data_IF_525929231124
#
_entry.id   IF_525929231124
#
_cell.length_a   1.000
_cell.length_b   1.000
_cell.length_c   1.000
_cell.angle_alpha   90.00
_cell.angle_beta   90.00
_cell.angle_gamma   90.00
#
_symmetry.space_group_name_H-M   'P 1'
#
loop_
_entity.id
_entity.type
_entity.pdbx_description
1 polymer ?
#
# COMPACT_ATOMS: atom_id res chain seq x y z
N UNK A 1 -0.52 -13.20 -30.22
CA UNK A 1 -0.41 -13.05 -29.19
C UNK A 1 -0.96 -11.68 -28.82
N UNK A 2 -2.03 -11.89 -27.41
CA UNK A 2 -2.49 -10.80 -26.45
C UNK A 2 -0.63 -10.39 -25.86
N UNK A 3 -0.57 -9.04 -25.49
CA UNK A 3 0.73 -8.80 -24.77
C UNK A 3 0.34 -9.10 -23.40
N UNK A 4 1.23 -9.71 -22.94
CA UNK A 4 0.99 -10.02 -21.13
C UNK A 4 1.53 -8.73 -19.88
N UNK A 5 0.71 -8.58 -18.87
CA UNK A 5 1.01 -7.42 -18.29
C UNK A 5 1.41 -8.21 -16.86
N UNK A 6 2.20 -7.98 -16.52
CA UNK A 6 2.52 -8.33 -14.65
C UNK A 6 1.63 -6.93 -14.42
N UNK A 7 0.60 -7.47 -13.37
CA UNK A 7 0.02 -6.21 -12.56
C UNK A 7 0.41 -6.65 -11.32
N UNK A 8 1.63 -6.05 -10.39
CA UNK A 8 2.23 -6.34 -9.15
C UNK A 8 0.72 -5.52 -8.09
N UNK A 9 0.19 -6.04 -7.18
CA UNK A 9 -1.24 -5.81 -6.60
C UNK A 9 -0.69 -5.84 -4.84
N UNK A 10 -1.43 -5.63 -4.79
CA UNK A 10 -1.79 -5.32 -3.00
C UNK A 10 -2.81 -4.11 -1.97
N UNK A 11 -3.02 -3.50 -3.34
CA UNK A 11 -4.50 -2.21 -2.67
C UNK A 11 -5.33 -2.68 -3.56
N UNK A 12 -6.63 -1.94 -3.18
CA UNK A 12 -7.91 -1.34 -3.91
C UNK A 12 -8.15 -1.59 -5.31
N UNK A 13 -6.98 -0.52 -6.06
CA UNK A 13 -7.00 -0.09 -7.19
C UNK A 13 -6.35 -1.43 -8.44
N UNK A 14 -5.62 -2.36 -7.49
CA UNK A 14 -5.38 -3.73 -8.11
C UNK A 14 -6.29 -4.16 -8.95
N UNK A 15 -7.66 -4.56 -8.64
CA UNK A 15 -8.32 -4.98 -9.49
C UNK A 15 -9.21 -3.65 -10.58
N UNK A 16 -9.53 -2.57 -9.89
CA UNK A 16 -9.80 -1.33 -11.03
C UNK A 16 -8.86 -1.87 -12.43
N UNK A 17 -7.70 -1.39 -12.25
CA UNK A 17 -6.64 -1.50 -12.74
C UNK A 17 -6.31 -2.72 -13.72
N UNK A 18 -6.49 -3.62 -13.40
CA UNK A 18 -6.96 -5.23 -13.66
C UNK A 18 -8.03 -4.99 -14.86
N UNK A 19 -8.82 -5.30 -14.66
CA UNK A 19 -10.08 -4.85 -15.43
C UNK A 19 -10.01 -4.20 -16.69
N UNK A 20 -9.52 -2.95 -16.10
CA UNK A 20 -8.96 -1.80 -17.52
C UNK A 20 -8.40 -2.46 -18.29
N UNK A 21 -7.25 -2.96 -17.80
CA UNK A 21 -6.09 -3.84 -18.59
C UNK A 21 -7.11 -4.71 -20.04
N UNK A 22 -7.88 -5.66 -18.97
CA UNK A 22 -8.54 -7.04 -19.49
C UNK A 22 -9.20 -6.20 -20.75
N UNK A 23 -10.19 -5.20 -20.44
CA UNK A 23 -11.24 -4.46 -21.38
C UNK A 23 -10.32 -4.28 -22.49
N UNK A 24 -9.14 -3.64 -22.39
CA UNK A 24 -7.81 -2.94 -23.30
C UNK A 24 -7.62 -4.11 -23.82
N UNK A 25 -8.13 -5.13 -23.63
CA UNK A 25 -7.64 -6.36 -24.61
C UNK A 25 -6.16 -6.83 -24.40
N UNK A 26 -5.69 -6.59 -23.54
CA UNK A 26 -4.60 -7.28 -22.68
C UNK A 26 -4.43 -8.44 -21.80
N UNK A 27 -3.44 -9.35 -21.95
CA UNK A 27 -3.65 -10.46 -20.83
C UNK A 27 -2.77 -10.07 -19.55
N UNK A 28 -3.23 -10.47 -18.46
CA UNK A 28 -3.41 -9.87 -17.41
C UNK A 28 -3.17 -10.87 -16.13
N UNK A 29 -2.28 -10.96 -15.77
CA UNK A 29 -1.52 -11.96 -14.50
C UNK A 29 -1.18 -10.75 -13.05
N UNK A 30 -2.34 -10.72 -12.10
CA UNK A 30 -2.24 -9.95 -10.70
C UNK A 30 -1.25 -10.83 -9.80
N UNK A 31 -0.72 -9.73 -9.25
CA UNK A 31 0.22 -10.86 -8.26
C UNK A 31 -0.16 -10.32 -6.73
N UNK A 32 -0.50 -11.09 -6.03
CA UNK A 32 -0.74 -10.35 -4.33
C UNK A 32 0.23 -11.60 -3.48
N UNK A 33 0.44 -10.61 -2.53
CA UNK A 33 1.42 -11.84 -0.98
C UNK A 33 0.82 -12.39 -0.39
N UNK A 34 -0.95 -12.61 0.03
CA UNK A 34 -1.70 -13.94 0.25
C UNK A 34 -2.78 -13.86 -0.03
N UNK A 35 -3.12 -14.96 0.05
CA UNK A 35 -4.16 -15.76 -0.53
C UNK A 35 -5.48 -15.18 -0.48
N UNK A 36 -5.64 -14.45 1.25
CA UNK A 36 -6.71 -14.15 1.42
C UNK A 36 -6.96 -12.70 0.42
N UNK A 37 -5.87 -12.30 -0.21
CA UNK A 37 -6.12 -11.10 -0.79
C UNK A 37 -6.85 -11.52 -1.84
N UNK A 38 -6.70 -12.55 -2.31
CA UNK A 38 -7.49 -13.09 -3.65
C UNK A 38 -8.83 -12.67 -3.81
N UNK A 39 -9.24 -13.41 -2.74
CA UNK A 39 -11.00 -13.02 -2.46
C UNK A 39 -11.22 -12.06 -2.29
N UNK A 40 -10.16 -11.16 -1.08
CA UNK A 40 -10.21 -10.32 -0.63
C UNK A 40 -10.41 -8.62 -0.96
N UNK A 41 -9.98 -9.07 -2.57
CA UNK A 41 -9.64 -7.92 -3.14
C UNK A 41 -10.42 -8.20 -4.81
N UNK A 42 -9.81 -9.41 -5.21
CA UNK A 42 -10.19 -9.76 -6.68
C UNK A 42 -11.14 -10.78 -7.22
N UNK A 43 -11.69 -11.40 -5.69
CA UNK A 43 -13.06 -12.01 -5.56
C UNK A 43 -14.29 -11.91 -6.95
N UNK A 44 -14.75 -10.32 -6.85
CA UNK A 44 -15.67 -10.08 -8.05
C UNK A 44 -15.07 -10.38 -9.66
N UNK A 45 -13.48 -10.37 -9.80
CA UNK A 45 -13.28 -10.32 -10.94
C UNK A 45 -13.13 -12.15 -10.92
N UNK A 46 -13.15 -12.82 -10.58
CA UNK A 46 -12.87 -14.52 -10.65
C UNK A 46 -13.21 -14.72 -12.17
N UNK A 47 -12.10 -15.27 -12.75
CA UNK A 47 -12.17 -16.03 -13.77
C UNK A 47 -11.88 -15.15 -15.13
N UNK A 48 -11.51 -13.46 -14.79
CA UNK A 48 -11.75 -12.76 -15.75
C UNK A 48 -10.15 -12.20 -16.02
N UNK A 49 -9.22 -12.22 -15.34
CA UNK A 49 -7.83 -12.63 -15.13
C UNK A 49 -7.29 -13.66 -14.38
N UNK A 50 -6.13 -13.69 -14.67
CA UNK A 50 -5.34 -14.58 -13.94
C UNK A 50 -4.22 -14.04 -12.75
N UNK A 51 -4.97 -14.65 -11.39
CA UNK A 51 -4.41 -14.14 -9.91
C UNK A 51 -3.47 -14.99 -9.24
N UNK A 52 -2.20 -14.67 -8.70
CA UNK A 52 -1.41 -15.55 -8.04
C UNK A 52 -0.92 -15.18 -6.91
N UNK A 53 -0.73 -15.71 -5.99
CA UNK A 53 -0.18 -15.41 -4.53
C UNK A 53 1.15 -15.74 -4.97
N UNK A 54 1.98 -14.32 -5.06
CA UNK A 54 2.98 -14.38 -4.97
C UNK A 54 4.07 -13.06 -4.96
N UNK A 55 4.88 -13.40 -3.92
CA UNK A 55 5.82 -12.29 -3.39
C UNK A 55 7.76 -12.69 -3.93
N UNK A 56 7.93 -11.42 -4.98
CA UNK A 56 8.99 -11.62 -5.31
C UNK A 56 10.49 -10.89 -4.63
N UNK A 57 11.60 -11.61 -4.57
CA UNK A 57 12.86 -11.12 -4.71
C UNK A 57 13.15 -10.68 -6.15
N UNK A 58 14.65 -10.03 -6.37
CA UNK A 58 14.98 -10.02 -7.53
C UNK A 58 15.30 -11.15 -8.75
N UNK A 59 16.01 -12.27 -7.95
CA UNK A 59 15.95 -13.32 -8.62
C UNK A 59 14.88 -14.14 -8.95
N UNK A 60 13.51 -13.95 -8.41
CA UNK A 60 12.37 -14.31 -8.72
C UNK A 60 11.57 -13.56 -9.98
N UNK A 61 11.82 -12.55 -9.45
CA UNK A 61 10.93 -11.54 -10.18
C UNK A 61 12.01 -11.77 -11.94
N UNK A 62 13.19 -11.89 -11.97
CA UNK A 62 13.54 -11.83 -13.10
C UNK A 62 13.31 -13.16 -13.97
N UNK A 63 13.36 -14.40 -13.15
CA UNK A 63 12.67 -15.56 -13.70
C UNK A 63 11.22 -15.67 -14.40
N UNK A 64 10.50 -14.53 -13.47
CA UNK A 64 9.14 -14.65 -13.94
C UNK A 64 9.01 -13.91 -14.96
N UNK A 65 9.56 -12.63 -15.21
CA UNK A 65 9.44 -11.51 -16.40
C UNK A 65 10.49 -12.39 -17.91
N UNK A 66 11.33 -13.51 -17.76
CA UNK A 66 11.67 -14.00 -18.63
C UNK A 66 10.86 -15.12 -19.44
N UNK A 67 9.54 -15.46 -18.69
CA UNK A 67 8.70 -16.41 -18.93
C UNK A 67 7.65 -15.98 -19.94
N UNK A 68 7.97 -14.72 -20.33
CA UNK A 68 7.04 -13.87 -21.39
C UNK A 68 6.24 -12.83 -21.13
N UNK A 69 6.71 -12.06 -19.92
CA UNK A 69 5.83 -10.28 -19.41
C UNK A 69 6.14 -9.34 -20.68
N UNK A 70 5.59 -8.86 -21.27
CA UNK A 70 5.39 -7.59 -21.92
C UNK A 70 5.86 -6.27 -20.93
N UNK A 71 5.72 -5.95 -20.04
CA UNK A 71 5.17 -5.05 -19.24
C UNK A 71 4.93 -5.80 -17.41
N UNK A 72 5.38 -4.64 -16.88
CA UNK A 72 4.81 -4.83 -15.18
C UNK A 72 4.02 -2.78 -15.18
N UNK A 73 3.25 -3.44 -14.82
CA UNK A 73 2.76 -2.44 -13.63
C UNK A 73 2.22 -2.21 -12.30
N UNK A 74 3.14 -1.53 -11.43
CA UNK A 74 3.48 -2.00 -10.41
C UNK A 74 2.23 -0.74 -9.62
N UNK A 75 1.23 -1.41 -9.21
CA UNK A 75 0.05 -0.73 -8.47
C UNK A 75 0.71 -0.99 -6.61
N UNK A 76 1.49 -1.38 -6.71
CA UNK A 76 1.61 -1.58 -4.87
C UNK A 76 1.49 -1.07 -4.03
N UNK A 77 1.20 -0.58 -2.64
CA UNK A 77 1.22 0.22 -1.72
C UNK A 77 2.35 1.29 -1.75
N UNK A 78 1.88 2.39 -1.49
CA UNK A 78 3.28 3.34 -1.72
C UNK A 78 4.43 3.07 -0.60
N UNK A 79 3.64 2.62 0.21
CA UNK A 79 4.93 1.98 1.28
C UNK A 79 5.47 0.64 1.40
N UNK A 80 5.21 0.14 0.05
CA UNK A 80 5.81 -1.17 -0.58
C UNK A 80 7.15 -0.85 -1.41
N UNK A 81 8.15 -0.03 -0.57
CA UNK A 81 9.38 0.51 -1.13
C UNK A 81 10.16 -0.45 -2.12
N UNK A 82 10.29 -1.56 -0.86
CA UNK A 82 11.11 -2.90 -1.25
C UNK A 82 10.77 -3.60 -2.75
N UNK A 83 9.54 -3.60 -3.15
CA UNK A 83 9.18 -4.70 -4.41
C UNK A 83 9.14 -3.17 -5.35
N UNK A 84 8.96 -2.27 -5.34
CA UNK A 84 8.84 -1.24 -5.99
C UNK A 84 10.07 -1.23 -6.72
N UNK A 85 10.87 -1.39 -5.79
CA UNK A 85 12.53 -0.85 -6.21
C UNK A 85 13.06 -2.51 -7.10
N UNK A 86 12.63 -3.48 -6.25
CA UNK A 86 13.41 -4.72 -6.96
C UNK A 86 12.80 -4.51 -8.70
N UNK A 87 11.42 -4.49 -8.72
CA UNK A 87 10.55 -4.37 -10.24
C UNK A 87 11.15 -3.08 -10.69
N UNK A 88 11.45 -1.94 -10.37
CA UNK A 88 12.21 -1.22 -10.93
C UNK A 88 13.51 -1.40 -11.79
N UNK A 89 14.28 -2.01 -10.71
CA UNK A 89 15.69 -2.45 -11.37
C UNK A 89 15.69 -3.64 -12.32
N UNK A 90 15.11 -4.68 -12.03
CA UNK A 90 14.72 -5.64 -12.90
C UNK A 90 14.31 -5.75 -14.09
N UNK A 91 13.13 -4.74 -14.06
CA UNK A 91 12.83 -4.13 -15.68
C UNK A 91 13.62 -3.78 -16.11
N UNK A 92 14.58 -2.69 -16.16
CA UNK A 92 15.55 -1.87 -16.48
C UNK A 92 16.75 -2.60 -17.19
N UNK A 93 17.26 -4.11 -16.10
CA UNK A 93 18.19 -4.76 -16.33
C UNK A 93 18.01 -5.32 -17.83
N UNK A 94 16.94 -5.63 -17.84
CA UNK A 94 15.84 -6.96 -18.74
C UNK A 94 15.50 -5.87 -19.67
N UNK A 95 15.11 -4.75 -19.49
CA UNK A 95 14.75 -4.07 -20.89
C UNK A 95 13.16 -4.24 -20.67
N UNK A 96 12.37 -4.84 -20.13
CA UNK A 96 11.03 -5.08 -19.57
C UNK A 96 10.45 -3.52 -19.33
N UNK A 97 9.93 -3.17 -19.83
CA UNK A 97 8.60 -1.26 -19.74
C UNK A 97 8.18 -1.81 -18.40
N UNK A 98 8.60 -0.74 -17.55
CA UNK A 98 7.98 -0.75 -16.11
C UNK A 98 6.93 0.64 -16.11
N UNK A 99 5.83 0.69 -15.77
CA UNK A 99 5.11 1.77 -15.60
C UNK A 99 4.48 1.78 -13.94
N UNK A 100 4.57 2.68 -13.43
CA UNK A 100 4.03 2.65 -12.14
C UNK A 100 2.65 3.64 -11.44
N UNK A 101 1.94 2.88 -11.07
CA UNK A 101 0.63 3.25 -10.77
C UNK A 101 0.73 3.85 -9.36
N UNK A 102 0.87 5.55 -9.51
CA UNK A 102 0.61 6.20 -7.80
C UNK A 102 -0.92 6.71 -7.88
N UNK A 103 -1.10 6.91 -6.37
CA UNK A 103 -2.56 7.43 -6.31
C UNK A 103 -1.87 9.35 -6.02
N UNK A 104 -2.94 9.78 -6.52
CA UNK A 104 -2.74 11.23 -5.90
C UNK A 104 -2.44 11.30 -4.54
N UNK A 105 -1.76 12.64 -4.68
CA UNK A 105 -0.77 12.85 -3.34
C UNK A 105 -2.32 13.86 -2.18
N UNK A 106 -2.29 13.15 -0.64
CA UNK A 106 -3.45 13.78 -0.45
C UNK A 106 -2.65 14.85 0.89
N UNK A 107 -3.20 16.06 0.69
CA UNK A 107 -2.31 17.01 1.44
C UNK A 107 -2.82 16.93 2.94
N UNK A 108 -2.12 16.74 3.83
CA UNK A 108 -2.70 16.84 4.88
C UNK A 108 -3.08 18.35 5.28
N UNK A 109 -4.08 18.50 6.21
CA UNK A 109 -4.63 19.52 6.86
C UNK A 109 -3.45 20.15 7.85
N UNK A 110 -3.69 21.81 7.56
CA UNK A 110 -3.29 22.69 8.56
C UNK A 110 -3.16 21.73 10.33
N UNK A 111 -1.66 22.05 10.88
CA UNK A 111 -1.46 21.77 11.86
C UNK A 111 -1.79 20.07 12.06
N UNK A 112 -1.32 19.30 11.12
CA UNK A 112 -0.72 17.89 11.02
C UNK A 112 0.81 18.28 11.45
N UNK A 113 1.10 17.13 12.01
CA UNK A 113 2.42 17.06 12.25
C UNK A 113 2.81 15.88 11.40
N UNK A 114 4.22 16.36 10.44
CA UNK A 114 4.55 15.35 9.66
C UNK A 114 5.37 14.92 10.34
N UNK A 115 6.19 13.42 9.89
CA UNK A 115 7.48 12.36 9.92
C UNK A 115 7.56 11.72 8.78
N UNK A 116 9.00 11.97 8.75
CA UNK A 116 9.41 11.10 7.73
C UNK A 116 9.65 10.01 7.01
N UNK A 117 9.52 9.07 8.48
CA UNK A 117 9.72 7.77 8.69
C UNK A 117 9.18 7.52 9.94
N UNK A 118 8.95 5.77 9.87
CA UNK A 118 8.40 5.67 11.44
C UNK A 118 9.37 5.23 12.50
N UNK A 119 10.50 5.55 12.14
CA UNK A 119 11.27 5.95 13.56
C UNK A 119 11.13 7.21 13.92
N UNK A 120 10.67 8.37 13.18
CA UNK A 120 10.85 9.43 12.99
C UNK A 120 9.33 9.87 14.27
N UNK A 121 8.83 9.13 13.52
CA UNK A 121 7.01 9.55 14.20
C UNK A 121 6.79 8.60 15.51
N UNK A 122 7.45 7.65 15.98
CA UNK A 122 7.98 6.95 17.26
C UNK A 122 8.93 8.14 18.07
N UNK A 123 9.42 8.74 17.73
CA UNK A 123 10.19 10.14 18.87
C UNK A 123 9.05 11.01 19.16
N UNK A 124 8.79 11.36 18.04
CA UNK A 124 7.41 13.08 17.84
C UNK A 124 6.56 12.36 18.77
N UNK A 125 6.14 11.02 18.92
CA UNK A 125 5.05 11.28 19.21
C UNK A 125 4.23 11.20 20.90
N UNK A 126 5.33 10.49 21.46
CA UNK A 126 5.68 11.21 22.93
C UNK A 126 5.03 12.83 23.28
N UNK A 127 5.64 13.54 22.62
CA UNK A 127 5.13 15.02 22.18
C UNK A 127 3.69 15.23 22.17
N UNK A 128 3.04 14.47 21.67
CA UNK A 128 1.83 14.66 21.01
C UNK A 128 0.62 14.60 21.71
N UNK A 129 0.89 13.47 22.95
CA UNK A 129 -0.53 12.72 23.98
C UNK A 129 0.74 11.59 24.33
N UNK A 130 -0.06 10.79 25.87
CA UNK A 130 0.02 9.35 25.77
C UNK A 130 -0.74 8.42 25.59
N UNK A 131 -2.02 8.93 24.69
CA UNK A 131 -2.53 7.71 24.21
C UNK A 131 -3.34 7.72 22.63
N UNK A 132 -2.06 7.13 22.19
CA UNK A 132 -1.84 6.64 20.54
C UNK A 132 -3.00 5.86 19.96
N UNK A 133 -2.97 5.95 19.05
CA UNK A 133 -3.84 5.32 18.05
C UNK A 133 -3.05 4.77 16.40
N UNK A 134 -2.37 3.66 16.61
CA UNK A 134 -1.56 3.60 15.03
C UNK A 134 -2.61 2.93 14.25
N UNK A 135 -2.78 3.60 13.18
CA UNK A 135 -3.62 2.94 12.33
C UNK A 135 -2.79 3.26 10.99
N UNK A 136 -1.16 2.65 11.22
CA UNK A 136 -0.18 2.18 10.29
C UNK A 136 0.25 0.99 9.70
N UNK A 137 -0.86 0.19 10.03
CA UNK A 137 -0.69 -1.18 9.90
C UNK A 137 0.39 -2.50 10.62
N UNK A 138 0.65 -3.67 10.69
CA UNK A 138 1.15 -4.41 11.37
C UNK A 138 2.67 -4.44 11.42
N UNK A 139 3.35 -4.31 10.37
CA UNK A 139 4.66 -3.85 9.74
C UNK A 139 5.64 -3.16 10.49
N UNK A 140 5.16 -2.17 10.69
CA UNK A 140 5.69 -0.89 11.48
C UNK A 140 5.62 -0.50 12.96
N UNK A 141 4.83 -1.39 13.25
CA UNK A 141 4.25 -1.56 15.28
C UNK A 141 5.87 -1.25 15.59
N UNK A 142 7.03 -2.38 15.06
CA UNK A 142 8.15 -2.36 15.95
C UNK A 142 8.61 -1.22 16.35
N UNK A 143 8.65 0.00 15.37
CA UNK A 143 9.21 1.35 15.16
C UNK A 143 9.09 1.90 17.22
N UNK A 144 7.75 1.62 17.34
CA UNK A 144 6.74 1.86 18.48
C UNK A 144 6.80 1.01 19.29
N UNK A 145 7.74 -0.03 19.49
CA UNK A 145 7.92 -0.92 20.48
C UNK A 145 8.16 -0.30 22.08
N UNK A 146 9.32 -0.04 21.61
CA UNK A 146 10.08 1.01 22.70
C UNK A 146 9.13 2.16 23.84
N UNK A 147 8.23 2.33 23.02
CA UNK A 147 7.53 2.87 23.93
C UNK A 147 6.19 2.39 24.94
N UNK A 148 6.24 1.35 24.83
CA UNK A 148 5.63 0.34 25.92
C UNK A 148 5.66 0.83 26.89
N UNK A 149 4.95 1.31 28.11
CA UNK A 149 5.31 1.16 29.61
C UNK A 149 5.39 3.36 29.88
N UNK A 150 5.72 3.69 28.57
CA UNK A 150 5.96 4.85 28.69
C UNK A 150 4.35 5.71 28.06
N UNK A 151 3.74 5.17 26.90
CA UNK A 151 2.87 5.80 26.27
C UNK A 151 1.52 4.56 26.67
N UNK A 152 0.79 5.04 26.13
CA UNK A 152 -1.01 4.04 25.91
C UNK A 152 -0.81 3.65 24.36
N UNK A 153 -0.14 2.81 23.46
CA UNK A 153 -0.53 2.59 22.27
C UNK A 153 -1.42 1.47 21.94
N UNK A 154 -2.46 1.88 21.14
CA UNK A 154 -3.54 1.38 20.06
C UNK A 154 -2.93 1.05 18.76
N UNK A 155 -3.25 -0.45 18.16
CA UNK A 155 -2.89 -0.71 17.02
C UNK A 155 -3.99 -1.46 16.46
N UNK A 156 -4.09 -0.48 15.54
CA UNK A 156 -5.49 -1.13 14.25
C UNK A 156 -4.80 -1.52 13.10
N UNK A 157 -4.83 -2.82 13.44
CA UNK A 157 -4.72 -3.73 12.28
C UNK A 157 -5.39 -4.64 11.26
N UNK A 158 -5.11 -5.56 10.13
CA UNK A 158 -5.72 -6.15 9.69
C UNK A 158 -6.10 -7.26 9.94
N UNK A 159 -7.49 -7.97 9.80
CA UNK A 159 -7.40 -9.24 10.87
C UNK A 159 -6.70 -10.88 10.16
N UNK A 160 -5.48 -10.88 10.17
CA UNK A 160 -4.67 -12.15 9.58
C UNK A 160 -3.77 -12.18 10.16
N UNK A 161 -3.77 -13.18 10.82
CA UNK A 161 -2.83 -14.30 11.72
C UNK A 161 -1.31 -13.54 11.59
N UNK A 162 -0.42 -13.30 10.87
CA UNK A 162 0.53 -12.79 10.38
C UNK A 162 0.65 -11.17 10.91
N UNK A 163 -0.61 -10.70 10.77
CA UNK A 163 -0.62 -9.30 11.06
C UNK A 163 -0.85 -9.18 13.17
N UNK A 164 -1.42 -10.31 13.77
CA UNK A 164 -1.68 -10.52 15.10
C UNK A 164 -0.50 -10.51 15.69
N UNK A 165 0.41 -11.84 14.83
CA UNK A 165 1.72 -12.13 15.44
C UNK A 165 2.47 -11.45 15.34
N UNK A 166 2.84 -10.40 14.05
CA UNK A 166 3.69 -8.96 14.30
C UNK A 166 3.58 -7.84 15.53
N UNK A 167 2.03 -7.71 15.38
CA UNK A 167 1.72 -6.73 16.92
C UNK A 167 2.12 -7.26 18.23
N UNK A 168 2.44 -8.73 18.31
CA UNK A 168 2.82 -9.38 19.57
C UNK A 168 4.17 -9.12 19.56
N UNK A 169 5.05 -9.47 18.62
CA UNK A 169 5.95 -9.50 18.62
C UNK A 169 6.63 -8.12 19.03
N UNK A 170 5.78 -6.92 18.71
CA UNK A 170 6.26 -5.27 18.94
C UNK A 170 5.55 -5.28 20.46
N UNK A 171 5.08 -5.87 21.54
CA UNK A 171 4.67 -6.05 22.85
C UNK A 171 3.40 -5.41 22.85
N UNK A 172 2.33 -5.65 21.79
CA UNK A 172 1.05 -5.19 22.20
C UNK A 172 0.59 -6.41 22.89
N UNK A 173 -0.33 -6.03 23.37
CA UNK A 173 -1.19 -7.06 24.32
C UNK A 173 -2.38 -7.17 23.47
N UNK A 174 -3.66 -8.05 24.17
CA UNK A 174 -4.68 -8.59 23.17
C UNK A 174 -5.63 -7.53 23.04
N UNK A 175 -5.72 -7.06 24.15
CA UNK A 175 -6.77 -5.36 24.57
C UNK A 175 -6.21 -4.03 24.05
N UNK A 176 -5.29 -4.21 23.42
CA UNK A 176 -4.90 -3.10 22.64
C UNK A 176 -4.43 -3.59 21.19
N UNK A 177 -4.88 -4.26 20.61
CA UNK A 177 -5.17 -4.65 19.16
C UNK A 177 -6.27 -4.85 19.01
N UNK A 178 -6.49 -3.80 17.63
CA UNK A 178 -8.18 -4.39 16.83
C UNK A 178 -8.21 -4.79 15.25
N UNK A 179 -8.36 -5.54 15.33
CA UNK A 179 -8.01 -6.92 13.87
C UNK A 179 -9.34 -6.38 13.27
N UNK A 180 -9.81 -5.12 12.16
CA UNK A 180 -10.52 -4.46 11.76
C UNK A 180 -10.16 -4.01 10.51
N UNK A 181 -11.13 -4.67 9.67
CA UNK A 181 -11.09 -4.79 8.06
C UNK A 181 -11.47 -3.21 7.30
N UNK A 182 -10.79 -2.67 6.77
CA UNK A 182 -11.72 -1.16 5.77
C UNK A 182 -12.26 -1.75 4.92
N UNK A 183 -13.28 -0.39 4.31
CA UNK A 183 -13.15 0.59 4.27
C UNK A 183 -13.89 0.75 5.56
N UNK A 184 -13.52 2.47 6.02
CA UNK A 184 -14.41 2.63 7.62
C UNK A 184 -14.93 4.33 7.50
N UNK A 185 -16.00 4.50 7.78
CA UNK A 185 -16.58 5.96 8.10
C UNK A 185 -15.90 6.70 8.65
N UNK A 186 -16.09 8.10 8.52
CA UNK A 186 -16.11 9.18 10.00
C UNK A 186 -16.40 8.88 10.92
N UNK A 187 -17.69 8.51 10.78
CA UNK A 187 -18.85 8.40 11.88
C UNK A 187 -18.36 7.05 13.03
N UNK A 188 -17.18 5.73 12.32
CA UNK A 188 -17.12 4.76 13.15
C UNK A 188 -15.64 5.01 13.55
N UNK A 189 -15.04 6.10 12.76
CA UNK A 189 -13.49 6.55 13.17
C UNK A 189 -13.94 7.10 14.64
N UNK A 190 -14.74 8.17 14.50
CA UNK A 190 -14.96 9.00 15.56
C UNK A 190 -15.51 8.60 16.83
N UNK A 191 -16.81 7.32 16.85
CA UNK A 191 -16.83 6.96 18.25
C UNK A 191 -15.80 5.79 18.45
N UNK A 192 -15.04 5.34 17.19
CA UNK A 192 -13.69 4.18 17.93
C UNK A 192 -12.62 5.17 18.37
N UNK A 193 -12.33 6.19 18.14
CA UNK A 193 -11.34 7.00 18.77
C UNK A 193 -11.88 6.97 20.36
N UNK A 194 -13.02 7.83 20.11
CA UNK A 194 -13.51 8.11 21.06
C UNK A 194 -13.68 7.24 22.45
N UNK A 195 -14.16 6.22 21.81
CA UNK A 195 -13.99 5.20 23.69
C UNK A 195 -12.87 4.72 23.74
N UNK A 196 -11.60 4.59 22.76
CA UNK A 196 -10.29 4.74 23.15
C UNK A 196 -9.73 5.59 24.21
N UNK A 197 -10.61 6.30 23.94
CA UNK A 197 -9.75 7.81 24.37
C UNK A 197 -8.36 8.80 24.01
N UNK A 198 -8.36 7.62 22.36
CA UNK A 198 -7.19 8.51 21.82
C UNK A 198 -7.04 10.21 21.94
N UNK A 199 -5.83 10.65 22.08
CA UNK A 199 -5.17 11.73 21.97
C UNK A 199 -4.40 12.00 20.90
N UNK A 200 -3.75 11.44 19.72
CA UNK A 200 -2.79 11.17 18.93
C UNK A 200 -3.51 10.10 18.07
N UNK A 201 -3.53 10.29 16.79
CA UNK A 201 -3.81 9.41 15.21
C UNK A 201 -2.54 9.44 14.70
N UNK A 202 -2.05 8.46 14.75
CA UNK A 202 -0.77 8.02 13.47
C UNK A 202 -1.17 7.37 12.50
N UNK A 203 -0.47 8.52 11.20
CA UNK A 203 -1.67 7.55 9.89
C UNK A 203 -0.23 7.41 8.81
N UNK A 204 -0.37 7.13 7.65
CA UNK A 204 0.45 7.30 7.13
C UNK A 204 -0.05 8.07 5.49
N UNK A 205 0.66 8.88 4.83
CA UNK A 205 0.13 9.44 3.80
C UNK A 205 -0.01 8.66 2.47
N UNK A 206 -0.99 7.36 2.72
CA UNK A 206 -1.33 6.33 1.48
C UNK A 206 -2.50 6.86 1.03
N UNK A 207 -1.84 8.01 0.14
CA UNK A 207 -3.80 8.68 -0.53
C UNK A 207 -4.77 8.28 -0.24
N UNK A 208 -5.97 9.43 -0.76
CA UNK A 208 -7.24 8.97 -0.22
C UNK A 208 -8.11 7.73 -0.57
N UNK A 209 -7.71 7.10 -1.02
CA UNK A 209 -8.03 5.34 -1.10
C UNK A 209 -7.81 4.69 -0.45
N UNK A 210 -7.29 4.88 0.35
CA UNK A 210 -6.56 4.55 1.87
C UNK A 210 -7.22 4.81 3.54
N UNK A 211 -8.47 5.75 3.12
CA UNK A 211 -9.41 5.94 3.97
C UNK A 211 -8.46 7.26 4.86
N UNK A 212 -7.64 7.72 4.61
CA UNK A 212 -7.10 8.66 5.24
C UNK A 212 -7.94 9.79 5.67
N UNK A 213 -8.70 10.71 5.15
CA UNK A 213 -9.38 11.34 4.89
C UNK A 213 -10.53 11.44 6.41
N UNK A 214 -11.00 10.27 5.98
CA UNK A 214 -11.94 9.49 6.82
C UNK A 214 -11.39 9.52 8.30
N UNK A 215 -10.33 9.16 8.57
CA UNK A 215 -9.67 8.66 9.51
C UNK A 215 -8.98 10.35 10.24
N UNK A 216 -8.76 11.01 9.78
CA UNK A 216 -8.45 12.63 10.01
C UNK A 216 -8.99 13.67 10.42
N UNK A 217 -10.94 13.49 9.40
CA UNK A 217 -12.00 14.10 9.86
C UNK A 217 -11.97 13.80 11.34
N UNK A 218 -12.61 12.64 11.85
CA UNK A 218 -13.01 12.01 12.83
C UNK A 218 -11.62 12.78 13.52
N UNK A 219 -10.68 12.40 13.63
CA UNK A 219 -9.84 12.93 15.24
C UNK A 219 -9.52 14.61 15.10
N UNK A 220 -10.02 15.43 14.16
CA UNK A 220 -10.05 16.27 14.36
C UNK A 220 -11.19 16.84 14.88
N UNK A 221 -12.16 16.19 14.68
CA UNK A 221 -13.97 16.54 15.56
C UNK A 221 -13.37 15.93 17.07
N UNK A 222 -12.25 15.54 17.30
CA UNK A 222 -12.12 15.02 18.88
C UNK A 222 -10.70 15.43 19.12
N UNK A 223 -10.41 16.71 18.30
CA UNK A 223 -9.38 17.23 18.94
C UNK A 223 -8.27 16.98 18.94
N UNK A 224 -8.08 15.78 18.62
CA UNK A 224 -6.85 15.22 18.52
C UNK A 224 -5.84 15.44 17.69
N UNK A 225 -4.61 15.25 18.39
CA UNK A 225 -3.08 15.99 16.99
C UNK A 225 -3.51 14.80 16.14
N UNK A 226 -2.61 15.08 15.18
CA UNK A 226 -2.56 13.94 13.90
C UNK A 226 -0.82 14.24 13.26
N UNK A 227 -0.64 12.95 14.05
CA UNK A 227 1.11 12.62 12.85
C UNK A 227 0.96 11.54 12.20
N UNK A 228 0.90 12.46 10.89
CA UNK A 228 1.34 11.91 8.95
C UNK A 228 2.79 11.77 9.09
N UNK A 229 3.18 10.19 8.79
CA UNK A 229 4.12 9.38 8.25
C UNK A 229 4.01 9.76 6.37
N UNK A 230 4.80 10.52 6.05
CA UNK A 230 5.22 11.30 4.45
C UNK A 230 5.38 9.64 4.02
N UNK A 231 4.95 9.77 2.35
CA UNK A 231 4.83 8.80 1.80
C UNK A 231 6.83 8.75 1.40
N UNK A 232 7.34 7.75 1.12
CA UNK A 232 8.51 7.67 0.67
C UNK A 232 8.82 8.16 -0.33
N UNK A 233 9.56 9.31 -0.71
CA UNK A 233 10.33 9.66 -1.86
C UNK A 233 10.61 8.60 -2.50
N UNK A 234 10.30 8.24 -3.77
CA UNK A 234 11.07 7.07 -4.44
C UNK A 234 11.27 7.84 -5.38
N UNK A 235 12.49 7.77 -6.26
CA UNK A 235 13.05 7.98 -7.75
C UNK A 235 12.08 7.29 -8.83
N UNK A 236 10.60 8.11 -9.29
CA UNK A 236 9.88 7.92 -10.25
C UNK A 236 10.21 8.13 -11.47
N UNK A 237 10.47 6.71 -12.35
CA UNK A 237 10.59 7.18 -13.61
C UNK A 237 9.32 7.44 -14.80
N UNK A 238 8.24 6.79 -14.61
CA UNK A 238 7.16 6.54 -15.15
C UNK A 238 6.17 6.64 -14.25
N UNK A 239 5.46 7.85 -13.26
CA UNK A 239 4.03 7.62 -12.61
C UNK A 239 3.01 7.72 -13.34
N UNK A 240 1.78 7.31 -13.01
CA UNK A 240 0.41 8.12 -14.05
C UNK A 240 -0.21 7.73 -12.59
N UNK A 241 -1.10 8.67 -12.43
CA UNK A 241 -2.37 9.01 -11.26
C UNK A 241 -3.49 8.24 -11.42
N UNK A 242 -4.12 7.92 -13.10
CA UNK A 242 -5.18 7.92 -13.23
C UNK A 242 -5.33 6.78 -13.90
N UNK A 243 -6.46 5.61 -13.83
CA UNK A 243 -6.68 4.21 -14.28
C UNK A 243 -6.17 4.44 -16.15
N UNK A 244 -7.03 5.16 -16.71
CA UNK A 244 -6.84 5.60 -18.09
C UNK A 244 -5.32 5.83 -19.00
N UNK A 245 -4.75 6.33 -18.07
CA UNK A 245 -3.24 6.73 -18.39
C UNK A 245 -2.39 5.43 -17.93
N UNK A 246 -2.67 4.50 -16.99
CA UNK A 246 -2.08 3.36 -16.67
C UNK A 246 -2.34 2.75 -18.02
N UNK A 247 -3.22 2.47 -18.36
CA UNK A 247 -3.69 1.55 -19.59
C UNK A 247 -3.55 1.96 -20.76
N UNK A 248 -3.31 3.20 -21.32
CA UNK A 248 -2.44 3.97 -22.34
C UNK A 248 -1.75 3.62 -22.57
N UNK A 249 -0.37 4.13 -21.19
CA UNK A 249 0.81 3.82 -21.11
C UNK A 249 1.24 2.11 -21.21
N UNK A 250 0.48 1.45 -20.64
CA UNK A 250 0.69 0.00 -20.62
C UNK A 250 0.60 -0.58 -22.30
N UNK A 251 -0.73 -0.43 -22.91
CA UNK A 251 -0.67 -0.37 -24.02
C UNK A 251 0.56 0.06 -25.50
N UNK A 252 0.68 1.78 -24.79
CA UNK A 252 1.89 2.15 -25.64
C UNK A 252 3.33 1.61 -25.61
N UNK A 253 3.44 0.97 -24.58
CA UNK A 253 4.58 0.51 -24.54
C UNK A 253 4.56 -1.20 -24.93
N UNK A 254 3.72 -1.63 -24.98
CA UNK A 254 3.99 -2.68 -25.60
C UNK A 254 3.41 -3.19 -26.99
N UNK A 255 2.80 -1.94 -27.62
CA UNK A 255 3.07 -1.61 -28.80
C UNK A 255 3.77 -0.79 -29.88
N UNK A 256 5.26 -0.46 -29.12
CA UNK A 256 6.46 0.02 -29.48
C UNK A 256 7.55 -1.06 -30.27
N UNK A 257 6.74 -2.65 -29.43
CA UNK A 257 8.06 -3.18 -29.55
C UNK A 257 9.03 -3.40 -29.28
N UNK A 258 9.81 -4.16 -28.87
CA UNK A 258 11.29 -4.32 -28.19
C UNK A 258 12.06 -3.98 -28.92
N UNK A 259 13.04 -2.87 -28.89
CA UNK A 259 14.09 -2.93 -29.97
C UNK A 259 14.72 -4.31 -30.56
N UNK A 260 14.27 -5.18 -31.18
CA UNK A 260 14.97 -6.17 -31.53
C UNK A 260 16.71 -6.25 -31.91
N UNK A 261 17.28 -6.31 -30.87
CA UNK A 261 18.73 -6.23 -30.52
C UNK A 261 19.62 -6.95 -32.18
N UNK A 262 19.79 -5.70 -32.77
CA UNK A 262 20.58 -6.23 -33.90
C UNK A 262 21.94 -7.27 -33.38
N UNK A 263 22.01 -8.26 -33.89
CA UNK A 263 23.26 -9.41 -33.57
C UNK A 263 24.32 -9.34 -33.57
#
# INVERSE_FOLDING_TARGET
MRPRILLLSGTSEGPVLGRALVDAGLDVVATVTREGAIRDLFGPLNGELTVEVQGFDAPGLRDYLVSGVDAVLDATHPFAVRITRIARDVCAELGVPYVRYERPDWLPPEGTRLAATFAEAAEVAPMLGNRVMLTIGANPLKHFAHLHGRLTLFARILPAAESLARAFAAGFTPDRIFCLRPPFSREFNRAFFAEYRAEVLVVKASGVAGGIVEKVEAARDLGMRVLTIERPSGESTVAVSRIDEAVAACRDLVGRGLPTGQG
#
